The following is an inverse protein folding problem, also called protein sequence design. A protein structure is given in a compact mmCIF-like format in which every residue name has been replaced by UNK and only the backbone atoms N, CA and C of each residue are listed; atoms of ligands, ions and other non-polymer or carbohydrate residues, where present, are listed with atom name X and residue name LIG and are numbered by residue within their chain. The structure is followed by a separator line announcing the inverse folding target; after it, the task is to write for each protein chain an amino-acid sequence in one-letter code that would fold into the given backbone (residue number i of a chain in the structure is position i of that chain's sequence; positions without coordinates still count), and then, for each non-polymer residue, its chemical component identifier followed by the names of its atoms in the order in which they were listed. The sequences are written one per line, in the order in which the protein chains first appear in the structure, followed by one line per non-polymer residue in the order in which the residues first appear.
data_IF_728701409055
#
_entry.id   IF_728701409055
#
_cell.length_a   1.000
_cell.length_b   1.000
_cell.length_c   1.000
_cell.angle_alpha   90.00
_cell.angle_beta   90.00
_cell.angle_gamma   90.00
#
_symmetry.space_group_name_H-M   'P 1'
#
loop_
_entity.id
_entity.type
_entity.pdbx_description
1 polymer ?
#
# COMPACT_ATOMS: atom_id res chain seq x y z
N UNK A 1 -18.16 -43.48 28.17
CA UNK A 1 -16.71 -42.50 27.99
C UNK A 1 -16.20 -43.30 27.24
N UNK A 2 -16.53 -41.95 25.64
CA UNK A 2 -16.32 -42.02 24.38
C UNK A 2 -15.12 -41.93 24.64
N UNK A 3 -14.22 -42.66 23.51
CA UNK A 3 -12.53 -42.51 22.79
C UNK A 3 -12.62 -41.43 22.26
N UNK A 4 -12.35 -39.87 22.80
CA UNK A 4 -11.81 -38.59 21.72
C UNK A 4 -10.60 -39.56 20.79
N UNK A 5 -11.45 -39.35 19.66
CA UNK A 5 -10.14 -39.63 18.53
C UNK A 5 -9.14 -38.73 18.22
N UNK A 6 -7.99 -39.23 18.82
CA UNK A 6 -6.85 -38.06 18.30
C UNK A 6 -6.83 -37.38 17.42
N UNK A 7 -7.44 -35.98 16.91
CA UNK A 7 -7.49 -35.35 15.52
C UNK A 7 -6.20 -35.62 14.98
N UNK A 8 -6.07 -35.74 13.63
CA UNK A 8 -4.63 -35.48 13.18
C UNK A 8 -4.28 -33.71 13.15
N UNK A 9 -3.66 -33.63 14.33
CA UNK A 9 -3.19 -32.13 13.96
C UNK A 9 -2.24 -31.74 12.50
N UNK A 10 -3.99 -30.95 11.91
CA UNK A 10 -3.14 -30.82 10.69
C UNK A 10 -2.06 -29.12 10.76
N UNK A 11 -1.70 -28.56 11.80
CA UNK A 11 -1.06 -27.66 11.74
C UNK A 11 -0.39 -27.60 12.95
N UNK A 12 0.67 -27.04 12.89
CA UNK A 12 1.77 -27.00 13.95
C UNK A 12 1.92 -25.60 14.75
N UNK A 13 2.14 -25.24 15.92
CA UNK A 13 2.46 -24.41 16.16
C UNK A 13 3.58 -23.77 16.73
N UNK A 14 4.54 -22.67 16.43
CA UNK A 14 5.50 -22.06 17.13
C UNK A 14 5.37 -21.38 17.81
N UNK A 15 5.12 -21.03 19.14
CA UNK A 15 5.17 -20.09 20.00
C UNK A 15 6.63 -18.89 19.81
N UNK A 16 6.36 -17.87 19.12
CA UNK A 16 7.99 -16.96 19.57
C UNK A 16 7.35 -15.50 20.15
N UNK A 17 6.41 -15.88 20.85
CA UNK A 17 6.11 -14.62 22.32
C UNK A 17 5.30 -14.93 23.34
N UNK A 18 5.51 -15.08 24.35
CA UNK A 18 4.53 -15.07 25.78
C UNK A 18 4.95 -14.03 26.86
N UNK A 19 3.49 -13.58 27.40
CA UNK A 19 3.57 -12.68 28.37
C UNK A 19 2.15 -13.27 29.01
N UNK A 20 1.92 -12.67 30.29
CA UNK A 20 1.17 -13.22 31.30
C UNK A 20 -0.62 -13.43 30.80
N UNK A 21 -0.59 -12.14 29.39
CA UNK A 21 -2.02 -11.93 29.10
C UNK A 21 -1.85 -12.14 27.87
N UNK A 22 -0.89 -12.17 27.29
CA UNK A 22 -0.79 -12.64 25.91
C UNK A 22 0.49 -14.03 25.40
N UNK A 23 0.09 -14.24 23.73
CA UNK A 23 0.80 -14.70 22.99
C UNK A 23 0.43 -15.21 22.09
N UNK A 24 2.06 -14.99 21.08
CA UNK A 24 1.73 -15.07 19.47
C UNK A 24 2.57 -16.20 18.87
N UNK A 25 2.20 -16.85 17.85
CA UNK A 25 2.85 -18.53 17.01
C UNK A 25 2.80 -18.23 15.73
N UNK A 26 3.78 -18.56 15.18
CA UNK A 26 4.06 -19.09 13.90
C UNK A 26 3.21 -20.27 13.78
N UNK A 27 2.30 -20.04 12.78
CA UNK A 27 1.45 -21.51 12.17
C UNK A 27 2.56 -22.39 10.98
N UNK A 28 2.31 -23.45 10.67
CA UNK A 28 3.14 -24.38 9.99
C UNK A 28 1.96 -25.54 9.95
N UNK A 29 2.10 -25.95 8.35
CA UNK A 29 1.08 -27.28 7.65
C UNK A 29 2.26 -28.75 8.46
N UNK A 30 1.56 -29.47 9.58
CA UNK A 30 1.72 -30.17 10.20
C UNK A 30 2.50 -31.70 9.06
N UNK A 31 2.24 -31.56 8.02
CA UNK A 31 3.16 -33.02 7.21
C UNK A 31 4.22 -32.32 6.59
N UNK A 32 4.39 -30.93 6.66
CA UNK A 32 5.91 -30.80 5.91
C UNK A 32 7.06 -29.85 7.47
N UNK A 33 8.01 -31.05 7.13
CA UNK A 33 8.79 -30.20 8.37
C UNK A 33 9.82 -28.96 8.10
N UNK A 34 10.06 -28.65 6.82
CA UNK A 34 11.32 -27.88 6.42
C UNK A 34 10.24 -26.32 6.00
N UNK A 35 8.38 -25.91 5.83
CA UNK A 35 7.75 -24.97 5.30
C UNK A 35 7.66 -24.21 6.11
N UNK A 36 7.95 -22.92 5.17
CA UNK A 36 7.73 -21.31 6.15
C UNK A 36 6.74 -21.61 6.60
N UNK A 37 6.22 -20.48 7.76
CA UNK A 37 4.83 -20.57 8.01
C UNK A 37 3.99 -19.83 7.39
N UNK A 38 2.63 -20.36 7.17
CA UNK A 38 1.49 -20.17 6.61
C UNK A 38 0.57 -19.04 7.70
N UNK A 39 0.65 -18.93 8.19
CA UNK A 39 -0.07 -17.84 9.54
C UNK A 39 0.98 -17.35 10.19
N UNK A 40 0.53 -15.83 10.52
CA UNK A 40 0.56 -15.73 12.17
C UNK A 40 -0.66 -15.61 13.13
N UNK A 41 -0.43 -16.21 14.02
CA UNK A 41 -1.93 -16.12 15.52
C UNK A 41 -1.44 -15.77 16.46
N UNK A 42 -1.93 -14.74 16.87
CA UNK A 42 -1.81 -13.77 18.44
C UNK A 42 -3.01 -13.89 19.18
N UNK A 43 -2.78 -13.84 20.24
CA UNK A 43 -4.36 -13.58 21.00
C UNK A 43 -3.92 -13.01 22.51
N UNK A 44 -4.42 -12.60 22.74
CA UNK A 44 -4.31 -11.17 24.06
C UNK A 44 -5.77 -11.10 24.96
N UNK A 45 -5.80 -11.85 26.24
CA UNK A 45 -6.56 -11.75 27.54
C UNK A 45 -6.80 -10.59 28.11
N UNK A 46 -8.29 -9.81 28.11
CA UNK A 46 -8.69 -8.99 28.90
C UNK A 46 -9.30 -9.09 29.83
N UNK A 47 -9.79 -8.98 31.01
CA UNK A 47 -11.70 -9.51 31.84
C UNK A 47 -11.74 -10.93 31.09
N UNK A 48 -11.07 -12.06 31.07
CA UNK A 48 -11.61 -13.40 30.77
C UNK A 48 -11.80 -13.30 29.38
N UNK A 49 -12.15 -12.21 28.60
CA UNK A 49 -11.96 -12.45 26.95
C UNK A 49 -11.14 -12.08 26.00
N UNK A 50 -10.58 -13.26 25.25
CA UNK A 50 -9.28 -13.87 24.44
C UNK A 50 -9.75 -12.70 23.12
N UNK A 51 -8.98 -12.08 22.87
CA UNK A 51 -8.96 -11.15 21.57
C UNK A 51 -7.85 -12.01 20.60
N UNK A 52 -8.17 -12.33 19.56
CA UNK A 52 -7.20 -12.85 18.62
C UNK A 52 -7.38 -12.44 17.45
N UNK A 53 -6.00 -12.23 16.97
CA UNK A 53 -6.18 -11.97 15.20
C UNK A 53 -5.27 -13.24 14.71
N UNK A 54 -5.43 -13.56 13.28
CA UNK A 54 -4.83 -14.65 12.57
C UNK A 54 -4.59 -13.45 11.37
N UNK A 55 -2.98 -13.53 10.87
CA UNK A 55 -2.88 -13.33 9.51
C UNK A 55 -2.38 -14.03 8.98
N UNK A 56 -2.72 -14.58 7.60
CA UNK A 56 -2.40 -15.94 7.05
C UNK A 56 -1.69 -15.43 5.36
N UNK A 57 -0.88 -15.69 5.59
CA UNK A 57 0.24 -14.83 4.62
C UNK A 57 -0.05 -16.15 3.52
N UNK A 58 -0.25 -17.78 3.66
CA UNK A 58 -0.38 -18.20 2.24
C UNK A 58 -1.69 -18.62 1.98
N UNK A 59 -2.44 -18.14 0.74
CA UNK A 59 -4.03 -18.82 0.60
C UNK A 59 -4.45 -20.25 1.01
N UNK A 60 -5.32 -20.54 1.99
CA UNK A 60 -5.39 -21.25 2.01
C UNK A 60 -7.02 -21.88 1.64
N UNK A 61 -7.78 -22.65 1.88
CA UNK A 61 -8.74 -22.86 0.97
C UNK A 61 -9.95 -22.96 2.17
N UNK A 62 -11.31 -22.52 2.23
CA UNK A 62 -11.91 -23.01 2.93
C UNK A 62 -11.94 -23.35 4.34
N UNK A 63 -12.32 -25.00 3.62
CA UNK A 63 -11.92 -26.36 4.42
C UNK A 63 -10.42 -26.32 5.20
N UNK A 64 -9.75 -25.67 4.58
CA UNK A 64 -7.98 -25.88 5.76
C UNK A 64 -8.14 -24.47 6.95
N UNK A 65 -8.81 -23.65 6.26
CA UNK A 65 -9.05 -22.28 7.31
C UNK A 65 -10.09 -22.86 8.52
N UNK A 66 -11.22 -23.27 8.66
CA UNK A 66 -11.65 -23.93 9.17
C UNK A 66 -11.52 -24.70 10.25
N UNK A 67 -10.26 -25.77 9.58
CA UNK A 67 -9.84 -27.02 10.38
C UNK A 67 -8.53 -26.43 11.17
N UNK A 68 -8.01 -24.97 11.00
CA UNK A 68 -6.85 -24.05 11.74
C UNK A 68 -7.65 -23.45 12.71
N UNK A 69 -8.57 -22.77 12.32
CA UNK A 69 -9.44 -21.78 13.55
C UNK A 69 -10.11 -23.23 14.51
N UNK A 70 -10.24 -24.59 14.63
CA UNK A 70 -11.12 -25.10 15.30
C UNK A 70 -9.79 -26.02 16.35
N UNK A 71 -8.79 -26.07 15.12
CA UNK A 71 -7.33 -26.46 16.23
C UNK A 71 -6.74 -25.02 16.85
N UNK A 72 -6.64 -23.97 16.45
CA UNK A 72 -6.54 -23.03 17.34
C UNK A 72 -7.29 -22.50 18.70
N UNK A 73 -8.86 -22.93 18.50
CA UNK A 73 -9.71 -22.66 19.50
C UNK A 73 -9.61 -24.17 20.65
N UNK A 74 -9.07 -25.43 20.50
CA UNK A 74 -8.94 -26.41 21.05
C UNK A 74 -7.33 -26.42 21.65
N UNK A 75 -6.62 -25.74 20.84
CA UNK A 75 -5.38 -25.81 21.40
C UNK A 75 -4.76 -24.71 22.76
N UNK A 76 -5.52 -23.87 22.37
CA UNK A 76 -5.15 -22.29 23.00
C UNK A 76 -6.51 -21.95 24.20
N UNK A 77 -7.69 -22.49 23.93
CA UNK A 77 -8.62 -21.88 24.37
C UNK A 77 -9.80 -22.43 25.45
N UNK A 78 -9.96 -23.91 24.45
CA UNK A 78 -10.89 -24.84 25.36
C UNK A 78 -10.44 -25.10 26.75
N UNK A 79 -9.04 -24.93 27.21
CA UNK A 79 -8.59 -25.47 28.66
C UNK A 79 -8.82 -24.31 29.54
N UNK A 80 -9.25 -23.09 29.03
CA UNK A 80 -9.30 -21.58 29.88
C UNK A 80 -10.64 -21.68 31.00
N UNK A 81 -10.58 -22.46 32.15
CA UNK A 81 -11.73 -22.49 32.76
C UNK A 81 -12.82 -21.34 33.38
N UNK A 82 -11.74 -19.93 33.02
CA UNK A 82 -12.80 -18.56 33.10
C UNK A 82 -12.91 -18.19 31.91
N UNK A 83 -12.80 -18.26 30.57
CA UNK A 83 -13.39 -17.28 29.54
C UNK A 83 -14.54 -17.03 29.28
N UNK A 84 -14.72 -15.73 29.21
CA UNK A 84 -16.27 -15.34 28.52
C UNK A 84 -16.46 -14.99 27.42
N UNK A 85 -15.45 -14.79 26.70
CA UNK A 85 -15.60 -14.72 25.07
C UNK A 85 -14.39 -15.49 24.02
N UNK A 86 -14.63 -15.36 23.09
CA UNK A 86 -13.18 -15.53 22.32
C UNK A 86 -13.74 -14.69 20.81
N UNK A 87 -12.86 -13.88 20.71
CA UNK A 87 -13.39 -12.96 19.37
C UNK A 87 -12.31 -12.84 18.37
N UNK A 88 -12.11 -13.78 17.11
CA UNK A 88 -11.56 -13.74 16.52
C UNK A 88 -11.35 -12.90 14.61
N UNK A 89 -10.46 -12.82 14.92
CA UNK A 89 -10.17 -11.49 13.11
C UNK A 89 -9.26 -12.19 12.29
N UNK A 90 -9.54 -12.46 11.55
CA UNK A 90 -8.86 -13.28 10.44
C UNK A 90 -8.62 -12.55 9.18
N UNK A 91 -7.31 -11.95 9.08
CA UNK A 91 -6.50 -11.38 7.40
C UNK A 91 -6.41 -12.47 6.69
N UNK A 92 -6.10 -12.07 5.45
CA UNK A 92 -5.56 -12.62 4.33
C UNK A 92 -4.06 -11.73 3.91
N UNK A 93 -2.64 -11.91 4.03
CA UNK A 93 -2.02 -10.63 3.85
C UNK A 93 -0.44 -11.47 3.53
N UNK A 94 -0.07 -10.47 3.01
CA UNK A 94 1.56 -11.16 2.69
C UNK A 94 2.63 -10.38 3.89
N UNK A 95 3.49 -11.03 3.55
CA UNK A 95 4.51 -10.59 5.19
C UNK A 95 5.67 -10.16 4.15
N UNK A 96 5.87 -8.32 4.13
CA UNK A 96 6.68 -8.29 3.03
C UNK A 96 8.34 -7.97 3.77
N UNK A 97 8.62 -7.78 4.87
CA UNK A 97 9.87 -8.03 5.54
C UNK A 97 10.00 -8.08 6.76
N UNK A 98 11.11 -8.67 7.14
CA UNK A 98 11.39 -9.15 8.25
C UNK A 98 12.86 -8.39 9.34
N UNK A 99 12.96 -7.93 10.15
CA UNK A 99 14.21 -7.29 10.30
C UNK A 99 14.36 -7.64 11.90
N UNK A 100 15.81 -8.29 12.66
CA UNK A 100 16.42 -8.20 13.58
C UNK A 100 17.67 -7.85 14.11
N UNK A 101 18.00 -7.11 15.01
CA UNK A 101 19.24 -6.24 15.36
C UNK A 101 20.25 -7.29 15.59
N UNK A 102 20.00 -8.35 16.25
CA UNK A 102 20.94 -9.13 16.97
C UNK A 102 20.78 -10.70 16.43
N UNK A 103 20.33 -11.13 15.42
CA UNK A 103 20.61 -11.96 14.90
C UNK A 103 21.29 -11.98 13.70
N UNK A 104 22.66 -12.32 12.96
CA UNK A 104 23.16 -12.29 12.02
C UNK A 104 22.34 -12.81 10.38
N UNK A 105 22.25 -12.12 9.41
CA UNK A 105 21.75 -11.94 8.31
C UNK A 105 21.50 -13.72 8.09
N UNK A 106 23.26 -14.18 8.18
CA UNK A 106 23.50 -15.82 7.52
C UNK A 106 22.99 -16.65 8.87
N UNK A 107 22.45 -16.38 10.06
CA UNK A 107 22.39 -17.29 10.99
C UNK A 107 20.61 -17.28 11.07
N UNK A 108 19.95 -15.92 10.52
CA UNK A 108 18.52 -16.00 10.70
C UNK A 108 18.27 -17.19 9.67
N UNK A 109 18.28 -18.55 10.16
CA UNK A 109 17.43 -19.43 10.14
C UNK A 109 15.84 -19.40 10.35
N UNK A 110 15.40 -18.57 9.18
CA UNK A 110 13.78 -19.11 9.47
C UNK A 110 13.27 -17.75 10.70
N UNK A 111 12.94 -15.98 9.82
CA UNK A 111 12.29 -15.28 10.66
C UNK A 111 11.53 -14.43 10.59
N UNK A 112 10.17 -14.37 10.68
CA UNK A 112 9.29 -13.33 10.37
C UNK A 112 9.65 -11.43 11.42
N UNK A 113 8.73 -10.93 10.63
CA UNK A 113 8.92 -9.32 10.66
C UNK A 113 8.43 -8.46 11.64
N UNK A 114 9.31 -8.04 13.23
CA UNK A 114 8.83 -7.03 13.48
C UNK A 114 9.68 -5.33 13.38
N UNK A 115 9.41 -4.70 14.50
CA UNK A 115 8.15 -3.98 14.59
C UNK A 115 9.36 -2.78 15.19
N UNK A 116 10.59 -2.43 15.96
CA UNK A 116 11.19 -1.20 16.28
C UNK A 116 11.62 -0.67 14.80
N UNK A 117 10.52 -0.76 13.55
CA UNK A 117 11.17 -0.11 12.92
C UNK A 117 10.08 1.05 12.08
N UNK A 118 8.76 1.13 12.49
CA UNK A 118 8.21 2.21 12.02
C UNK A 118 8.55 3.69 11.79
N UNK A 119 9.59 4.00 12.64
CA UNK A 119 10.40 5.18 12.47
C UNK A 119 11.46 5.22 12.06
N UNK A 120 12.44 4.31 12.24
CA UNK A 120 13.85 4.13 11.54
C UNK A 120 13.68 2.98 10.23
N UNK A 121 12.50 2.63 10.13
CA UNK A 121 12.13 2.13 8.90
C UNK A 121 10.96 2.47 7.96
N UNK A 122 10.63 3.89 8.36
CA UNK A 122 10.39 4.92 7.78
C UNK A 122 11.21 5.24 7.10
N UNK A 123 12.67 5.53 7.85
CA UNK A 123 13.60 6.19 7.76
C UNK A 123 14.16 4.94 6.57
N UNK A 124 13.79 3.85 6.58
CA UNK A 124 15.26 2.35 6.41
C UNK A 124 14.54 2.05 5.39
N UNK A 125 13.14 1.86 5.00
CA UNK A 125 12.26 1.52 3.80
C UNK A 125 12.12 3.85 3.05
N UNK A 126 12.16 4.26 3.86
CA UNK A 126 12.82 5.76 2.88
C UNK A 126 14.27 5.76 2.24
N UNK A 127 15.11 5.07 3.10
CA UNK A 127 16.90 4.49 2.67
C UNK A 127 16.13 3.49 1.57
N UNK A 128 15.54 2.43 1.20
CA UNK A 128 15.61 1.76 0.54
C UNK A 128 14.90 1.84 -0.64
N UNK A 129 13.57 2.48 -0.65
CA UNK A 129 12.74 2.94 -1.49
C UNK A 129 12.90 4.52 -2.25
N UNK A 130 14.30 5.02 -1.11
CA UNK A 130 14.78 6.57 -1.45
C UNK A 130 15.69 5.94 -2.51
N UNK A 131 16.41 4.52 -2.40
CA UNK A 131 17.00 4.16 -3.41
C UNK A 131 16.99 3.47 -4.76
N UNK A 132 15.16 3.75 -4.62
CA UNK A 132 14.66 2.75 -5.82
C UNK A 132 13.39 4.10 -6.06
N UNK A 133 13.86 4.46 -7.45
CA UNK A 133 13.06 5.33 -7.86
C UNK A 133 11.78 4.61 -8.49
N UNK A 134 11.62 3.55 -9.04
CA UNK A 134 10.85 2.96 -9.86
C UNK A 134 9.37 3.07 -8.67
N UNK A 135 9.73 2.55 -7.12
CA UNK A 135 8.94 2.45 -6.50
C UNK A 135 8.09 3.45 -6.11
N UNK A 136 9.04 4.64 -5.47
CA UNK A 136 8.05 6.02 -5.67
C UNK A 136 7.40 6.69 -6.88
N UNK A 137 7.73 5.76 -7.88
CA UNK A 137 6.75 6.46 -8.98
C UNK A 137 5.69 5.75 -8.86
N UNK A 138 5.51 4.48 -8.77
CA UNK A 138 3.54 4.02 -8.79
C UNK A 138 2.54 4.52 -7.36
N UNK A 139 3.77 5.02 -6.20
CA UNK A 139 2.84 5.64 -5.29
C UNK A 139 2.90 7.22 -5.79
N UNK A 140 3.53 7.96 -6.65
CA UNK A 140 3.23 9.14 -6.74
C UNK A 140 1.70 8.99 -7.63
N UNK A 141 2.06 7.95 -8.72
CA UNK A 141 0.64 7.49 -9.65
C UNK A 141 -0.51 7.75 -8.96
N UNK A 142 -0.76 6.58 -8.05
CA UNK A 142 -1.62 6.34 -6.68
C UNK A 142 -2.25 7.57 -6.02
N UNK A 143 -1.31 8.29 -5.49
CA UNK A 143 -2.07 9.61 -5.00
C UNK A 143 -2.37 10.27 -5.87
N UNK A 144 -1.89 10.67 -7.35
CA UNK A 144 -2.30 11.37 -8.16
C UNK A 144 -3.92 10.83 -8.91
N UNK A 145 -4.19 9.79 -8.54
CA UNK A 145 -5.22 9.05 -9.00
C UNK A 145 -6.68 9.55 -7.74
N UNK A 146 -6.06 9.35 -6.32
CA UNK A 146 -6.79 9.49 -5.47
C UNK A 146 -7.28 11.07 -5.04
N UNK A 147 -5.84 12.01 -5.93
CA UNK A 147 -6.27 13.71 -5.87
C UNK A 147 -7.30 13.60 -6.54
N UNK A 148 -7.38 13.49 -7.80
CA UNK A 148 -8.50 13.14 -9.09
C UNK A 148 -9.81 12.90 -8.57
N UNK A 149 -9.88 11.73 -7.84
CA UNK A 149 -11.18 11.23 -7.35
C UNK A 149 -11.92 12.11 -6.13
N UNK A 150 -10.55 12.92 -5.62
CA UNK A 150 -11.19 13.62 -4.24
C UNK A 150 -11.72 15.29 -4.90
N UNK A 151 -11.61 15.19 -6.53
CA UNK A 151 -12.30 16.58 -7.37
C UNK A 151 -13.58 16.08 -8.24
N UNK A 152 -13.65 14.89 -7.74
CA UNK A 152 -15.15 14.38 -8.52
C UNK A 152 -14.79 13.79 -10.03
N UNK A 153 -13.30 13.03 -10.39
CA UNK A 153 -13.09 12.48 -11.21
C UNK A 153 -13.02 11.12 -11.10
N UNK A 154 -13.46 10.31 -12.25
CA UNK A 154 -12.97 8.84 -12.01
C UNK A 154 -11.52 8.83 -12.66
N UNK A 155 -10.76 8.34 -11.68
CA UNK A 155 -9.15 8.15 -12.09
C UNK A 155 -8.34 6.79 -11.98
N UNK A 156 -7.53 6.74 -13.32
CA UNK A 156 -6.83 5.56 -13.64
C UNK A 156 -5.12 5.66 -13.52
N UNK A 157 -4.55 4.26 -13.77
CA UNK A 157 -3.61 4.14 -14.10
C UNK A 157 -3.10 4.49 -15.48
N UNK A 158 -2.21 4.95 -16.42
CA UNK A 158 -2.38 4.66 -17.72
C UNK A 158 -2.00 2.98 -18.13
N UNK A 159 -2.32 2.41 -18.97
CA UNK A 159 -1.95 1.18 -19.48
C UNK A 159 -0.86 1.22 -20.59
N UNK A 160 -0.17 0.04 -20.76
CA UNK A 160 1.03 -0.02 -21.03
C UNK A 160 1.09 0.70 -22.75
N UNK A 161 -0.17 0.57 -23.39
CA UNK A 161 -0.03 1.66 -24.77
C UNK A 161 0.17 3.09 -24.39
N UNK A 162 0.17 3.84 -23.23
CA UNK A 162 0.92 5.02 -23.06
C UNK A 162 1.50 5.38 -22.17
N UNK A 163 2.28 4.36 -21.90
CA UNK A 163 3.94 4.79 -21.34
C UNK A 163 4.72 5.19 -22.08
N UNK A 164 4.55 4.80 -23.46
CA UNK A 164 5.34 5.58 -24.24
C UNK A 164 4.94 7.18 -24.45
N UNK A 165 4.11 7.36 -24.16
CA UNK A 165 3.39 9.15 -24.14
C UNK A 165 3.87 9.72 -22.82
N UNK A 166 4.45 9.10 -22.44
CA UNK A 166 4.52 9.73 -21.11
C UNK A 166 3.43 9.83 -19.81
N UNK A 167 2.41 9.55 -20.17
CA UNK A 167 1.42 9.63 -19.33
C UNK A 167 0.81 8.23 -18.36
N UNK A 168 1.48 8.60 -17.23
CA UNK A 168 1.34 7.86 -16.29
C UNK A 168 -0.13 7.95 -15.58
N UNK A 169 -1.29 8.73 -15.55
CA UNK A 169 -2.59 8.46 -15.24
C UNK A 169 -3.53 8.91 -16.22
N UNK A 170 -5.03 8.75 -16.46
CA UNK A 170 -5.81 9.21 -17.17
C UNK A 170 -7.17 9.50 -15.81
N UNK A 171 -7.12 10.67 -16.05
CA UNK A 171 -8.57 11.14 -14.72
C UNK A 171 -9.76 11.89 -16.01
N UNK A 172 -10.65 11.14 -16.10
CA UNK A 172 -11.71 11.74 -16.33
C UNK A 172 -13.37 12.22 -15.92
N UNK A 173 -14.16 13.43 -15.84
CA UNK A 173 -15.37 13.85 -15.62
C UNK A 173 -16.37 13.84 -16.70
N UNK A 174 -17.59 14.34 -16.33
CA UNK A 174 -17.95 14.59 -17.53
C UNK A 174 -17.73 15.80 -18.16
N UNK A 175 -17.07 17.12 -18.23
CA UNK A 175 -16.44 18.08 -18.67
C UNK A 175 -15.23 17.67 -19.32
N UNK A 176 -14.33 17.06 -19.00
CA UNK A 176 -12.78 16.97 -19.33
C UNK A 176 -12.44 15.55 -19.23
N UNK A 177 -11.40 15.49 -20.03
CA UNK A 177 -10.28 14.02 -19.93
C UNK A 177 -8.92 14.66 -19.71
N UNK A 178 -8.38 14.10 -18.22
CA UNK A 178 -7.09 14.61 -17.99
C UNK A 178 -5.82 13.69 -18.18
N UNK A 179 -4.75 14.06 -18.98
CA UNK A 179 -3.75 13.25 -19.38
C UNK A 179 -2.59 13.61 -18.29
N UNK A 180 -2.43 12.62 -17.39
CA UNK A 180 -1.06 13.62 -15.94
C UNK A 180 -0.13 12.50 -16.19
N UNK A 181 1.03 13.45 -16.13
CA UNK A 181 2.72 12.79 -15.88
C UNK A 181 2.72 12.89 -14.10
N UNK A 182 3.11 12.01 -13.55
CA UNK A 182 3.68 11.81 -12.01
C UNK A 182 5.11 11.94 -12.56
N UNK A 183 5.65 13.23 -11.81
CA UNK A 183 6.88 12.98 -11.83
C UNK A 183 7.50 12.85 -10.42
N UNK A 184 8.76 12.51 -10.10
CA UNK A 184 9.40 12.21 -9.02
C UNK A 184 10.59 13.37 -8.91
N UNK A 185 10.09 14.55 -7.71
CA UNK A 185 11.16 15.74 -7.35
C UNK A 185 10.40 17.06 -8.66
N UNK A 186 11.80 17.65 -9.14
CA UNK A 186 11.77 18.41 -10.02
C UNK A 186 11.16 17.89 -11.56
N UNK A 187 10.40 19.25 -12.46
CA UNK A 187 10.30 18.69 -13.72
C UNK A 187 10.84 19.96 -14.53
N UNK A 188 11.29 19.85 -15.49
CA UNK A 188 11.72 21.04 -16.64
C UNK A 188 11.17 21.59 -17.41
N UNK A 189 11.35 22.40 -18.10
CA UNK A 189 10.45 22.93 -19.24
C UNK A 189 10.13 22.02 -20.34
N UNK A 190 11.02 21.60 -21.00
CA UNK A 190 11.01 20.44 -22.14
C UNK A 190 10.01 18.91 -21.55
N UNK A 191 10.20 18.82 -20.07
CA UNK A 191 9.32 17.19 -19.79
C UNK A 191 7.93 17.93 -20.26
N UNK A 192 7.77 19.16 -19.41
CA UNK A 192 6.16 20.19 -19.67
C UNK A 192 5.63 19.88 -20.32
N UNK A 193 6.79 20.22 -21.65
CA UNK A 193 6.58 20.60 -23.27
C UNK A 193 6.35 19.26 -23.71
N UNK A 194 6.41 18.02 -23.68
CA UNK A 194 6.76 17.10 -24.07
C UNK A 194 5.42 16.32 -23.87
N UNK A 195 5.18 16.17 -22.59
CA UNK A 195 3.54 15.79 -22.18
C UNK A 195 2.52 16.37 -22.79
N UNK A 196 2.64 18.44 -22.88
CA UNK A 196 1.34 18.72 -23.70
C UNK A 196 1.44 18.36 -25.00
N UNK A 197 2.43 18.38 -26.14
CA UNK A 197 2.62 17.93 -27.35
C UNK A 197 2.60 16.17 -27.17
N UNK A 198 2.22 15.54 -26.32
CA UNK A 198 1.81 14.04 -26.47
C UNK A 198 0.07 14.28 -26.41
N UNK A 199 -0.06 14.84 -25.36
CA UNK A 199 -2.00 15.09 -25.28
C UNK A 199 -2.19 15.45 -26.64
N UNK A 200 -1.88 16.53 -27.36
CA UNK A 200 -1.97 17.45 -28.36
C UNK A 200 -2.16 16.79 -29.73
N UNK A 201 -1.06 15.30 -29.98
CA UNK A 201 -1.43 14.59 -31.22
C UNK A 201 -2.15 13.14 -30.71
N UNK A 202 -2.70 13.04 -29.09
CA UNK A 202 -3.52 12.04 -29.65
C UNK A 202 -4.76 11.82 -30.10
N UNK A 203 -5.56 10.76 -31.21
CA UNK A 203 -6.58 10.77 -31.88
C UNK A 203 -7.73 10.84 -31.31
N UNK A 204 -7.64 10.32 -30.10
CA UNK A 204 -8.84 10.03 -29.10
C UNK A 204 -9.24 11.26 -28.93
N UNK A 205 -9.10 12.83 -29.12
CA UNK A 205 -9.27 13.84 -29.59
C UNK A 205 -10.41 13.62 -30.29
N UNK A 206 -11.78 13.11 -29.97
CA UNK A 206 -12.39 12.22 -30.82
C UNK A 206 -13.79 13.57 -30.85
N UNK A 207 -13.90 13.71 -31.91
CA UNK A 207 -15.05 15.26 -31.98
C UNK A 207 -16.18 14.34 -32.01
N UNK A 208 -16.90 14.31 -30.64
CA UNK A 208 -18.27 13.63 -30.99
C UNK A 208 -19.03 14.20 -29.59
N UNK A 209 -19.23 15.26 -29.12
CA UNK A 209 -20.00 15.38 -27.25
C UNK A 209 -18.62 15.73 -26.48
N UNK A 210 -17.40 16.48 -27.41
CA UNK A 210 -16.04 16.32 -26.65
C UNK A 210 -15.81 16.85 -25.69
N UNK A 211 -15.52 15.75 -24.64
CA UNK A 211 -14.81 15.99 -23.53
C UNK A 211 -13.19 16.56 -23.75
N UNK A 212 -13.29 18.03 -22.96
CA UNK A 212 -12.10 18.83 -23.37
C UNK A 212 -10.64 17.54 -22.87
N UNK A 213 -9.59 17.47 -23.94
CA UNK A 213 -8.68 17.19 -22.96
C UNK A 213 -7.54 18.06 -22.88
N UNK A 214 -7.05 17.88 -21.67
CA UNK A 214 -5.94 18.30 -20.59
C UNK A 214 -4.39 17.90 -20.30
N UNK A 215 -3.90 18.32 -20.64
CA UNK A 215 -2.59 17.71 -20.03
C UNK A 215 -1.98 18.18 -18.67
N UNK A 216 -1.22 17.33 -18.00
CA UNK A 216 -0.84 17.59 -16.67
C UNK A 216 0.35 17.28 -16.17
N UNK A 217 0.58 17.92 -15.12
CA UNK A 217 1.88 17.40 -14.90
C UNK A 217 2.36 17.62 -13.39
N UNK A 218 2.24 17.04 -12.44
CA UNK A 218 2.73 16.58 -11.10
C UNK A 218 3.55 16.31 -10.89
N UNK A 219 4.57 17.84 -9.78
CA UNK A 219 5.74 17.70 -9.58
C UNK A 219 5.80 18.37 -8.02
N UNK A 220 7.04 18.14 -7.54
CA UNK A 220 7.47 18.84 -6.13
C UNK A 220 8.11 20.39 -6.21
N UNK A 221 8.47 20.27 -7.41
CA UNK A 221 9.33 21.62 -8.12
C UNK A 221 9.23 22.40 -9.72
N UNK A 222 8.72 23.06 -9.62
CA UNK A 222 8.41 23.48 -11.45
C UNK A 222 9.29 24.92 -11.69
N UNK A 223 10.11 24.99 -12.67
CA UNK A 223 10.59 26.10 -13.38
C UNK A 223 9.53 27.17 -12.62
N UNK A 224 10.74 28.65 -12.31
CA UNK A 224 10.05 29.47 -11.65
C UNK A 224 9.22 30.13 -12.80
N UNK A 225 9.64 30.05 -13.81
CA UNK A 225 8.66 30.70 -15.05
C UNK A 225 7.72 29.55 -15.56
N UNK A 226 7.08 28.87 -15.06
CA UNK A 226 5.83 27.81 -15.13
C UNK A 226 4.65 27.82 -15.68
N UNK A 227 4.35 29.20 -15.15
CA UNK A 227 3.01 30.25 -15.37
C UNK A 227 3.25 30.64 -16.53
N UNK A 228 4.50 31.07 -17.08
CA UNK A 228 4.81 31.66 -18.48
C UNK A 228 4.54 30.81 -19.28
N UNK A 229 4.98 29.88 -19.47
CA UNK A 229 5.40 28.15 -19.85
C UNK A 229 3.81 27.69 -20.05
N UNK A 230 3.17 27.73 -18.86
CA UNK A 230 1.99 26.87 -19.06
C UNK A 230 0.97 27.94 -20.17
N UNK A 231 0.91 28.69 -20.07
CA UNK A 231 0.16 29.79 -20.72
C UNK A 231 0.72 29.82 -22.52
N UNK A 232 1.99 29.79 -22.79
CA UNK A 232 2.64 29.57 -23.63
C UNK A 232 2.18 28.09 -24.54
N UNK A 233 2.11 27.07 -24.08
CA UNK A 233 1.80 25.52 -24.02
C UNK A 233 0.72 25.59 -24.41
N UNK A 234 -0.30 26.31 -24.02
CA UNK A 234 -2.02 26.17 -23.97
C UNK A 234 -2.34 27.26 -25.39
N UNK A 235 -1.82 27.89 -25.57
CA UNK A 235 -1.62 28.31 -26.85
C UNK A 235 -1.26 28.04 -28.07
N UNK A 236 0.24 27.53 -27.59
CA UNK A 236 0.83 26.80 -28.57
C UNK A 236 0.14 25.08 -29.32
N UNK A 237 -0.42 24.88 -28.22
CA UNK A 237 -1.20 23.53 -28.34
C UNK A 237 -2.33 23.42 -28.64
N UNK A 238 -3.07 24.25 -28.09
CA UNK A 238 -5.12 24.82 -28.07
C UNK A 238 -5.73 23.44 -27.21
N UNK A 239 -4.88 23.43 -25.97
CA UNK A 239 -5.44 22.55 -25.04
C UNK A 239 -4.96 23.33 -23.72
N UNK A 240 -5.70 22.99 -22.57
CA UNK A 240 -5.76 23.64 -20.98
C UNK A 240 -4.35 22.32 -20.47
N UNK A 241 -3.67 23.25 -20.06
CA UNK A 241 -2.49 22.58 -18.62
C UNK A 241 -2.32 23.07 -17.44
N UNK A 242 -2.69 21.63 -16.65
CA UNK A 242 -2.38 22.02 -15.22
C UNK A 242 -0.78 21.44 -15.26
N UNK A 243 -0.35 22.58 -13.83
CA UNK A 243 0.24 22.37 -12.83
C UNK A 243 0.36 22.31 -11.96
N UNK A 244 0.38 20.35 -11.28
CA UNK A 244 -0.12 20.18 -9.75
C UNK A 244 1.24 19.94 -9.18
N UNK A 245 1.46 20.60 -8.25
CA UNK A 245 2.29 20.85 -7.02
C UNK A 245 1.88 19.76 -5.94
N UNK A 246 3.06 19.01 -5.63
CA UNK A 246 2.52 17.79 -4.76
C UNK A 246 1.89 18.06 -3.33
N UNK A 247 2.41 18.72 -2.87
CA UNK A 247 1.69 19.76 -1.75
C UNK A 247 0.23 20.00 -1.45
N UNK A 248 -0.32 20.18 -3.05
CA UNK A 248 -1.91 20.38 -3.49
C UNK A 248 -2.44 18.76 -3.19
N UNK A 249 -1.74 17.66 -4.01
CA UNK A 249 -1.88 16.24 -3.53
C UNK A 249 -1.93 15.99 -2.39
N UNK A 250 -1.11 16.11 -1.34
CA UNK A 250 -0.86 15.69 0.15
C UNK A 250 -2.01 16.05 1.17
N UNK A 251 -2.37 17.51 0.87
CA UNK A 251 -3.46 18.66 1.37
C UNK A 251 -4.47 18.03 1.22
N UNK A 252 -4.82 17.30 0.07
CA UNK A 252 -6.38 17.31 -0.31
C UNK A 252 -6.60 15.51 0.25
N UNK A 253 -5.40 14.74 -0.15
CA UNK A 253 -5.15 12.97 0.49
C UNK A 253 -4.17 12.88 1.09
N UNK A 254 -4.37 13.21 2.37
CA UNK A 254 -3.11 13.19 3.91
C UNK A 254 -2.71 11.67 3.68
N UNK A 255 -2.89 10.46 3.77
CA UNK A 255 -2.64 9.81 3.59
C UNK A 255 -1.70 9.49 2.71
N UNK A 256 -1.03 10.15 1.99
CA UNK A 256 0.12 10.01 0.88
C UNK A 256 1.29 10.73 0.70
N UNK A 257 0.99 11.87 2.49
CA UNK A 257 2.04 13.00 2.87
C UNK A 257 3.21 12.40 2.95
N UNK A 258 3.34 10.94 3.23
CA UNK A 258 4.88 11.15 3.40
C UNK A 258 5.67 9.81 2.40
N UNK A 259 4.44 9.98 1.20
CA UNK A 259 4.69 9.04 0.08
C UNK A 259 5.66 10.49 -0.67
N UNK A 260 5.00 11.44 -0.67
CA UNK A 260 4.88 12.54 -1.97
C UNK A 260 6.28 13.38 -0.90
N UNK A 261 6.64 12.60 -0.02
CA UNK A 261 8.28 13.56 0.52
C UNK A 261 7.29 14.92 0.84
N UNK A 262 6.59 15.43 1.57
CA UNK A 262 5.77 16.74 1.80
C UNK A 262 5.64 17.03 3.46
N UNK A 263 6.86 17.13 3.44
CA UNK A 263 7.04 17.56 5.03
C UNK A 263 6.52 18.30 6.45
N UNK A 264 5.30 18.72 5.74
CA UNK A 264 4.48 19.77 6.34
C UNK A 264 4.12 18.69 7.47
N UNK A 265 4.83 19.07 8.47
CA UNK A 265 3.97 18.59 9.93
C UNK A 265 2.71 19.99 10.26
N UNK A 266 1.56 19.19 10.42
CA UNK A 266 0.46 20.37 10.99
C UNK A 266 0.91 21.02 11.75
N UNK A 267 0.95 22.28 11.77
CA UNK A 267 1.43 23.21 13.09
C UNK A 267 0.07 22.91 13.98
N UNK A 268 -0.07 21.88 14.66
CA UNK A 268 -1.27 22.45 16.03
C UNK A 268 -0.85 23.70 16.68
N UNK A 269 -1.86 24.49 16.03
CA UNK A 269 -2.28 26.29 16.82
C UNK A 269 -2.96 26.12 18.07
N UNK A 270 -1.94 26.52 19.04
CA UNK A 270 -2.19 27.35 20.32
C UNK A 270 -3.14 27.46 20.11
#
# INVERSE_FOLDING_TARGET
MAKRRKSISNFRFRRYVRTPDSEGYYVFKARQRQSPSIAQFDYHVSDKVYYATLVVHTPLRQSELERLVEQLEDSFIEHQESRTDFILTIYSGKEIASYSDSIPESVRLEEPATLGAVADLSTAINRILGKTQHARGQLNEHALCAYFEALGFTARRAGKSLDHEKIDVVAENHEQIVYAQAKLGSVSTSEIQAVAAAVARRKDVVTGVSKMSVAAVAADRFPKDSEVLRRRLERQFGLPVMLIHKYQIAEMVPDYNRALGSGVVPSTGR
#
